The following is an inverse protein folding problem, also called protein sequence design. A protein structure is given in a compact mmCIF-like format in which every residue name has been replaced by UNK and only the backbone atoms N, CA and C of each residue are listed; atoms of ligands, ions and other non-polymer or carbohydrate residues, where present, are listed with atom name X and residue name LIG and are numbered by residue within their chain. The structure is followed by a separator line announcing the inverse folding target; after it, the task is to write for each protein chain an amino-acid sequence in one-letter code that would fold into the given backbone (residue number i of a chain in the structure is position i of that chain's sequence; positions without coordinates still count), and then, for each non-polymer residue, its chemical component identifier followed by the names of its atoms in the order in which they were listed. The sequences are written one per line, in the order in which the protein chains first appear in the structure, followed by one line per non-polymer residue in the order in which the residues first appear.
data_IF_993672672609
#
_entry.id   IF_993672672609
#
_cell.length_a   1.000
_cell.length_b   1.000
_cell.length_c   1.000
_cell.angle_alpha   90.00
_cell.angle_beta   90.00
_cell.angle_gamma   90.00
#
_symmetry.space_group_name_H-M   'P 1'
#
loop_
_entity.id
_entity.type
_entity.pdbx_description
1 polymer ?
#
# COMPACT_ATOMS: atom_id res chain seq x y z
N UNK A 1 11.16 0.87 11.70
CA UNK A 1 10.60 1.57 10.49
C UNK A 1 10.54 -0.46 9.42
N UNK A 2 8.97 -0.47 9.03
CA UNK A 2 9.27 -1.65 8.70
C UNK A 2 9.99 -1.77 6.82
N UNK A 3 9.65 -0.21 6.22
CA UNK A 3 10.28 0.01 5.03
C UNK A 3 11.48 0.25 5.11
N UNK A 4 12.21 0.43 6.63
CA UNK A 4 13.85 0.82 6.05
C UNK A 4 14.93 -0.66 6.29
N UNK A 5 14.14 -1.37 6.07
CA UNK A 5 15.02 -3.03 6.09
C UNK A 5 15.22 -3.23 4.78
N UNK A 6 16.46 -3.78 4.26
CA UNK A 6 16.78 -3.88 3.08
C UNK A 6 16.27 -5.07 2.76
N UNK A 7 15.98 -6.20 3.52
CA UNK A 7 15.19 -7.34 3.50
C UNK A 7 13.77 -7.51 3.69
N UNK A 8 12.65 -6.33 3.32
CA UNK A 8 11.62 -6.53 3.05
C UNK A 8 11.25 -6.38 1.41
N UNK A 9 11.22 -7.52 1.32
CA UNK A 9 10.34 -7.97 -0.03
C UNK A 9 8.67 -7.75 -0.41
N UNK A 10 8.36 -7.80 0.31
CA UNK A 10 6.27 -8.48 0.39
C UNK A 10 5.92 -8.74 2.47
N UNK A 11 4.85 -7.58 1.81
CA UNK A 11 3.66 -8.67 3.19
C UNK A 11 2.27 -8.29 2.99
N UNK A 12 1.50 -9.02 3.48
CA UNK A 12 0.18 -8.88 3.67
C UNK A 12 -0.55 -9.19 4.98
N UNK A 13 -1.71 -7.47 5.37
CA UNK A 13 -2.03 -7.20 6.22
C UNK A 13 -3.84 -7.41 6.14
N UNK A 14 -4.81 -8.03 6.71
CA UNK A 14 -5.85 -7.79 6.76
C UNK A 14 -6.27 -6.95 8.24
N UNK A 15 -7.03 -5.79 7.87
CA UNK A 15 -7.78 -4.87 8.48
C UNK A 15 -8.94 -4.66 8.37
N UNK A 16 -9.76 -5.20 9.37
CA UNK A 16 -11.15 -5.61 9.63
C UNK A 16 -12.34 -4.34 9.85
N UNK A 17 -11.46 -3.11 9.91
CA UNK A 17 -12.42 -2.13 10.07
C UNK A 17 -11.75 -0.69 9.15
N UNK A 18 -12.97 -0.05 9.12
CA UNK A 18 -12.47 1.36 8.09
C UNK A 18 -11.37 2.14 8.19
N UNK A 19 -11.01 2.64 9.76
CA UNK A 19 -10.13 2.81 10.37
C UNK A 19 -8.43 2.66 9.95
N UNK A 20 -7.95 0.99 9.23
CA UNK A 20 -7.31 0.47 8.47
C UNK A 20 -6.78 0.93 7.28
N UNK A 21 -8.20 1.32 6.27
CA UNK A 21 -8.09 2.28 4.63
C UNK A 21 -8.01 3.62 5.20
N UNK A 22 -8.11 4.42 6.38
CA UNK A 22 -8.09 5.62 6.59
C UNK A 22 -6.89 6.40 6.43
N UNK A 23 -5.85 4.99 7.87
CA UNK A 23 -4.91 5.18 8.14
C UNK A 23 -3.86 4.99 7.37
N UNK A 24 -3.94 4.20 6.23
CA UNK A 24 -3.57 4.23 4.97
C UNK A 24 -3.44 5.73 4.00
N UNK A 25 -5.10 6.28 3.72
CA UNK A 25 -4.61 7.71 3.31
C UNK A 25 -3.94 8.78 3.83
N UNK A 26 -3.64 8.93 5.17
CA UNK A 26 -2.96 9.27 6.13
C UNK A 26 -1.76 9.61 5.67
N UNK A 27 -1.62 8.31 5.82
CA UNK A 27 0.00 8.10 5.93
C UNK A 27 0.82 8.08 4.21
N UNK A 28 0.10 7.43 3.11
CA UNK A 28 0.54 7.38 2.58
C UNK A 28 0.00 8.63 0.96
N UNK A 29 -1.11 9.56 1.68
CA UNK A 29 -1.63 10.52 0.88
C UNK A 29 -2.91 9.95 0.07
N UNK A 30 -2.54 10.12 -1.49
CA UNK A 30 -4.05 10.11 -2.22
C UNK A 30 -3.13 8.94 -3.70
N UNK A 31 -4.42 8.06 -3.59
CA UNK A 31 -3.94 6.60 -4.28
C UNK A 31 -3.42 7.08 -5.38
N UNK A 32 -2.98 6.43 -6.57
CA UNK A 32 -2.28 6.78 -7.99
C UNK A 32 -3.92 5.96 -9.09
N UNK A 33 -4.38 5.25 -8.65
CA UNK A 33 -5.14 4.22 -9.08
C UNK A 33 -6.32 3.54 -8.51
N UNK A 34 -7.36 4.36 -8.74
CA UNK A 34 -8.91 3.11 -8.41
C UNK A 34 -9.59 2.79 -9.46
N UNK A 35 -9.73 1.22 -9.05
CA UNK A 35 -10.71 0.45 -10.21
C UNK A 35 -12.01 0.63 -9.77
N UNK A 36 -12.23 1.41 -10.48
CA UNK A 36 -14.28 2.01 -10.12
C UNK A 36 -14.95 0.23 -10.68
N UNK A 37 -14.23 -0.64 -11.47
CA UNK A 37 -15.48 -2.05 -11.84
C UNK A 37 -15.25 -2.95 -10.50
N UNK A 38 -15.19 -2.50 -9.56
CA UNK A 38 -15.32 -3.26 -8.08
C UNK A 38 -15.87 -3.34 -7.49
N UNK A 39 -17.25 -3.87 -6.66
CA UNK A 39 -17.72 -3.63 -5.36
C UNK A 39 -16.81 -3.38 -4.30
N UNK A 40 -15.15 -3.65 -4.23
CA UNK A 40 -14.47 -3.32 -3.47
C UNK A 40 -13.29 -2.30 -4.11
N UNK A 41 -13.40 -1.58 -3.22
CA UNK A 41 -12.54 -0.12 -3.75
C UNK A 41 -10.87 -1.09 -3.84
N UNK A 42 -10.83 -0.98 -4.82
CA UNK A 42 -9.23 -0.98 -5.01
C UNK A 42 -8.38 0.26 -5.06
N UNK A 43 -7.26 0.30 -4.28
CA UNK A 43 -6.20 1.67 -4.47
C UNK A 43 -4.91 1.20 -4.60
N UNK A 44 -4.06 2.03 -5.36
CA UNK A 44 -2.78 2.11 -5.15
C UNK A 44 -2.24 2.84 -5.04
N UNK A 45 -0.94 2.45 -3.98
CA UNK A 45 -0.22 3.79 -3.57
C UNK A 45 1.56 3.28 -4.19
N UNK A 46 1.95 4.59 -4.19
CA UNK A 46 3.43 4.44 -4.57
C UNK A 46 4.34 5.44 -3.04
N UNK A 47 4.82 4.22 -2.78
CA UNK A 47 6.05 4.76 -1.48
C UNK A 47 7.09 5.04 -2.00
N UNK A 48 8.06 6.14 -2.34
CA UNK A 48 9.61 5.79 -3.19
C UNK A 48 10.62 5.40 -1.62
N UNK A 49 11.76 4.51 -2.02
CA UNK A 49 12.70 4.17 -0.99
C UNK A 49 14.08 5.26 -1.49
N UNK A 50 14.36 6.15 -0.41
CA UNK A 50 15.38 6.94 -0.60
C UNK A 50 16.04 6.79 -0.95
N UNK A 51 17.11 6.84 -2.14
CA UNK A 51 18.10 6.60 -2.70
C UNK A 51 18.04 5.68 -3.45
N UNK A 52 17.10 5.21 -3.63
CA UNK A 52 16.89 3.81 -5.03
C UNK A 52 15.67 3.68 -5.96
N UNK A 53 16.07 3.75 -7.08
CA UNK A 53 15.31 3.55 -8.36
C UNK A 53 14.08 2.40 -7.60
N UNK A 54 13.76 1.77 -6.52
CA UNK A 54 12.87 1.38 -6.19
C UNK A 54 11.48 1.40 -5.31
N UNK A 55 10.57 1.14 -5.25
CA UNK A 55 9.35 1.64 -4.19
C UNK A 55 8.56 0.94 -3.65
N UNK A 56 7.86 0.73 -2.77
CA UNK A 56 6.87 -0.19 -2.06
C UNK A 56 5.56 0.50 -3.05
N UNK A 57 4.98 -0.85 -3.42
CA UNK A 57 3.60 -0.37 -3.91
C UNK A 57 2.86 -1.26 -3.27
N UNK A 58 1.57 -0.76 -2.44
CA UNK A 58 0.71 -0.65 -1.43
C UNK A 58 -0.66 -1.19 -2.35
N UNK A 59 -1.40 -2.01 -2.06
CA UNK A 59 -2.26 -2.58 -2.78
C UNK A 59 -3.67 -2.97 -2.19
N UNK A 60 -4.62 -2.04 -1.89
CA UNK A 60 -5.69 -2.09 -0.79
C UNK A 60 -7.07 -2.50 -1.60
N UNK A 61 -7.43 -3.77 -1.37
CA UNK A 61 -8.40 -4.58 -1.46
C UNK A 61 -9.43 -4.88 -0.85
N UNK A 62 -10.51 -4.06 -0.14
CA UNK A 62 -11.18 -3.90 0.68
C UNK A 62 -10.62 -4.04 2.04
N UNK A 63 -10.77 -5.01 2.99
CA UNK A 63 -10.15 -5.01 3.99
C UNK A 63 -8.05 -5.28 4.03
N UNK A 64 -7.89 -6.06 2.72
CA UNK A 64 -6.42 -6.44 2.74
C UNK A 64 -5.45 -5.56 2.06
N UNK A 65 -4.63 -5.89 2.75
CA UNK A 65 -3.37 -4.55 2.34
C UNK A 65 -1.75 -5.26 1.77
N UNK A 66 -1.84 -5.02 0.83
CA UNK A 66 -0.26 -5.46 -0.07
C UNK A 66 0.65 -4.82 -0.24
N UNK A 67 1.87 -5.17 0.63
CA UNK A 67 2.64 -4.50 0.44
C UNK A 67 4.26 -4.94 -0.26
N UNK A 68 4.51 -4.68 -1.50
CA UNK A 68 5.58 -5.41 -2.49
C UNK A 68 6.51 -4.22 -2.59
N UNK A 69 7.36 -4.59 -3.05
CA UNK A 69 8.71 -3.87 -3.53
C UNK A 69 9.21 -4.30 -4.80
N UNK A 70 9.16 -2.98 -5.55
CA UNK A 70 9.61 -2.78 -7.08
C UNK A 70 10.60 -1.99 -7.41
N UNK A 71 10.65 -2.53 -8.84
CA UNK A 71 11.91 -1.35 -9.20
C UNK A 71 11.17 -0.64 -9.78
#
# INVERSE_FOLDING_TARGET
MLFASPSFEKCSILGYDDTSANAIKEEFGDYLLQDENTSELKKTYHYPIANSTEYFEIRVEGHRFKVTRKK
#
